data_IF_230319202093
#
_entry.id   IF_230319202093
#
_cell.length_a   1.000
_cell.length_b   1.000
_cell.length_c   1.000
_cell.angle_alpha   90.00
_cell.angle_beta   90.00
_cell.angle_gamma   90.00
#
_symmetry.space_group_name_H-M   'P 1'
#
loop_
_entity.id
_entity.type
_entity.pdbx_description
1 polymer ?
#
# COMPACT_ATOMS: atom_id res chain seq x y z
N UNK A 1 -16.45 18.86 0.30
CA UNK A 1 -17.26 17.95 -0.56
C UNK A 1 -17.25 16.47 -0.08
N UNK A 2 -18.27 15.69 -0.34
CA UNK A 2 -18.79 14.30 0.24
C UNK A 2 -18.28 13.53 -0.55
N UNK A 3 -17.82 12.31 -0.16
CA UNK A 3 -17.25 11.44 -0.92
C UNK A 3 -18.42 10.69 -1.19
N UNK A 4 -18.13 9.91 -2.58
CA UNK A 4 -18.66 8.93 -3.05
C UNK A 4 -18.64 7.46 -2.50
N UNK A 5 -19.80 6.79 -2.04
CA UNK A 5 -19.43 5.69 -1.22
C UNK A 5 -19.56 4.44 -2.24
N UNK A 6 -18.99 3.28 -1.87
CA UNK A 6 -18.69 1.96 -3.01
C UNK A 6 -18.71 0.81 -2.31
N UNK A 7 -19.14 -0.21 -2.94
CA UNK A 7 -19.84 -1.62 -2.38
C UNK A 7 -19.13 -2.60 -3.23
N UNK A 8 -18.50 -3.39 -2.62
CA UNK A 8 -18.15 -4.82 -3.41
C UNK A 8 -19.37 -5.58 -3.00
N UNK A 9 -19.73 -5.66 -4.54
CA UNK A 9 -20.83 -6.99 -4.89
C UNK A 9 -20.34 -8.14 -5.19
N UNK A 10 -20.53 -9.27 -4.55
CA UNK A 10 -20.17 -10.85 -5.51
C UNK A 10 -20.14 -10.96 -6.48
N UNK A 11 -20.84 -10.19 -7.58
CA UNK A 11 -21.02 -10.32 -9.04
C UNK A 11 -20.13 -9.51 -9.76
N UNK A 12 -18.82 -8.19 -9.64
CA UNK A 12 -17.94 -8.11 -10.43
C UNK A 12 -16.75 -8.31 -10.89
N UNK A 13 -16.43 -9.44 -11.77
CA UNK A 13 -15.69 -9.97 -12.38
C UNK A 13 -14.93 -9.49 -13.21
N UNK A 14 -15.10 -8.36 -13.11
CA UNK A 14 -14.63 -7.32 -14.74
C UNK A 14 -13.84 -6.30 -14.02
N UNK A 15 -13.70 -6.09 -12.53
CA UNK A 15 -13.03 -5.21 -12.48
C UNK A 15 -11.98 -5.72 -11.40
N UNK A 16 -11.69 -6.79 -10.57
CA UNK A 16 -11.25 -7.25 -10.00
C UNK A 16 -9.55 -7.52 -10.47
N UNK A 17 -8.79 -6.37 -9.79
CA UNK A 17 -7.21 -6.08 -10.42
C UNK A 17 -6.29 -7.21 -9.45
N UNK A 18 -5.52 -7.28 -10.79
CA UNK A 18 -4.28 -8.23 -10.36
C UNK A 18 -3.77 -8.00 -8.80
N UNK A 19 -2.78 -8.47 -7.87
CA UNK A 19 -2.13 -7.91 -7.19
C UNK A 19 -0.93 -7.13 -8.03
N UNK A 20 -0.07 -7.30 -9.07
CA UNK A 20 1.23 -6.62 -9.52
C UNK A 20 0.60 -5.06 -10.36
N UNK A 21 -0.65 -5.39 -11.07
CA UNK A 21 -1.82 -4.06 -11.37
C UNK A 21 -2.30 -3.13 -9.38
N UNK A 22 -2.43 -3.70 -8.92
CA UNK A 22 -2.61 -2.32 -7.81
C UNK A 22 -1.10 -1.94 -7.33
N UNK A 23 0.04 -2.99 -7.23
CA UNK A 23 0.99 -1.95 -6.95
C UNK A 23 1.48 -1.40 -7.63
N UNK A 24 1.35 -1.63 -8.98
CA UNK A 24 1.67 -0.87 -9.73
C UNK A 24 0.92 0.38 -10.03
N UNK A 25 -0.65 0.56 -9.75
CA UNK A 25 -1.20 1.93 -9.79
C UNK A 25 -0.79 2.50 -8.59
N UNK A 26 -1.03 2.10 -7.22
CA UNK A 26 -0.21 2.99 -6.05
C UNK A 26 1.18 3.17 -6.50
N UNK A 27 1.71 2.87 -6.88
CA UNK A 27 3.28 3.73 -7.07
C UNK A 27 3.01 4.39 -7.98
N UNK A 28 2.39 4.35 -9.33
CA UNK A 28 1.81 5.49 -9.92
C UNK A 28 1.10 6.79 -9.24
N UNK A 29 0.57 6.75 -8.53
CA UNK A 29 -0.48 7.79 -7.74
C UNK A 29 0.68 8.49 -6.96
N UNK A 30 1.45 7.23 -6.57
CA UNK A 30 2.06 8.38 -5.20
C UNK A 30 3.65 8.36 -5.70
N UNK A 31 4.18 7.83 -6.69
CA UNK A 31 5.63 7.75 -7.09
C UNK A 31 6.09 6.78 -5.82
N UNK A 32 5.92 5.92 -5.32
CA UNK A 32 6.13 5.07 -4.14
C UNK A 32 7.14 3.80 -4.80
N UNK A 33 7.96 3.17 -4.32
CA UNK A 33 8.51 1.85 -4.92
C UNK A 33 7.87 0.46 -4.16
N UNK A 34 6.41 0.29 -4.09
CA UNK A 34 6.36 -0.86 -2.91
C UNK A 34 6.90 -2.15 -3.96
N UNK A 35 6.50 -3.00 -3.45
CA UNK A 35 6.43 -4.46 -3.92
C UNK A 35 5.63 -5.46 -3.55
N UNK A 36 5.05 -5.09 -2.62
CA UNK A 36 4.20 -6.40 -1.48
C UNK A 36 3.34 -5.10 -0.92
N UNK A 37 1.80 -5.93 -1.07
CA UNK A 37 0.38 -5.50 -0.93
C UNK A 37 0.50 -5.24 0.70
N UNK A 38 1.43 -6.09 1.22
CA UNK A 38 1.64 -5.97 2.69
C UNK A 38 2.31 -4.99 3.18
N UNK A 39 2.68 -4.11 2.38
CA UNK A 39 3.55 -2.65 2.53
C UNK A 39 2.53 -1.78 2.94
N UNK A 40 1.48 -1.90 2.20
CA UNK A 40 0.42 -1.17 2.38
C UNK A 40 -0.09 -0.77 3.94
N UNK A 41 0.11 -1.85 4.83
CA UNK A 41 -0.51 -2.07 5.79
C UNK A 41 0.40 -1.05 7.11
N UNK A 42 1.18 -0.05 6.56
CA UNK A 42 1.52 1.24 7.46
C UNK A 42 0.38 2.46 7.36
N UNK A 43 -0.30 2.01 6.46
CA UNK A 43 -1.60 3.20 6.18
C UNK A 43 -1.12 4.19 6.04
N UNK A 44 0.00 4.90 5.47
CA UNK A 44 0.64 5.60 5.19
C UNK A 44 0.16 5.72 3.82
N UNK A 45 0.13 4.89 2.82
CA UNK A 45 -0.13 4.98 1.37
C UNK A 45 -1.71 5.58 1.15
N UNK A 46 -2.41 4.90 1.83
CA UNK A 46 -4.04 5.48 1.79
C UNK A 46 -4.12 6.80 2.39
N UNK A 47 -3.43 7.09 3.58
CA UNK A 47 -3.50 8.76 3.67
C UNK A 47 -3.32 9.66 2.71
N UNK A 48 -1.69 9.25 2.34
CA UNK A 48 -1.63 10.20 1.01
C UNK A 48 -2.54 10.11 -0.63
N UNK A 49 -3.05 8.94 -0.41
CA UNK A 49 -3.98 8.78 -1.28
C UNK A 49 -5.30 9.67 -1.24
N UNK A 50 -5.78 9.32 -0.35
CA UNK A 50 -7.08 10.46 0.41
C UNK A 50 -6.65 11.64 -0.04
N UNK A 51 -5.29 12.69 0.75
CA UNK A 51 -5.52 13.78 0.40
C UNK A 51 -4.88 14.07 -1.24
N UNK A 52 -4.97 13.56 -1.93
CA UNK A 52 -4.91 13.62 -3.15
C UNK A 52 -6.57 13.45 -3.48
N UNK A 53 -7.25 13.02 -3.36
CA UNK A 53 -8.61 12.88 -3.31
C UNK A 53 -9.44 14.24 -2.85
N UNK A 54 -8.87 14.53 -1.30
CA UNK A 54 -9.42 15.80 -0.63
C UNK A 54 -8.64 16.49 -0.18
N UNK A 55 -7.98 17.65 -0.56
CA UNK A 55 -6.73 17.86 -0.19
C UNK A 55 -7.35 18.65 1.43
N UNK A 56 -6.29 18.62 2.35
CA UNK A 56 -6.72 19.12 3.36
C UNK A 56 -7.74 18.28 4.50
N UNK A 57 -7.97 17.48 4.10
CA UNK A 57 -9.03 16.27 5.10
C UNK A 57 -7.67 15.49 5.87
N UNK A 58 -6.93 15.15 5.21
CA UNK A 58 -6.02 14.29 6.17
C UNK A 58 -4.67 15.40 6.66
N UNK A 59 -4.43 14.95 7.55
CA UNK A 59 -3.20 15.85 8.42
C UNK A 59 -1.97 15.22 8.44
N UNK A 60 -1.51 15.07 6.96
CA UNK A 60 -0.10 14.77 6.45
C UNK A 60 0.75 14.57 7.38
N UNK A 61 1.33 15.86 7.66
CA UNK A 61 2.21 16.57 8.85
C UNK A 61 2.24 15.54 9.96
N UNK A 62 1.38 14.63 10.49
CA UNK A 62 1.03 13.49 11.21
C UNK A 62 1.40 12.37 10.92
N UNK A 63 1.20 11.80 9.55
CA UNK A 63 1.38 10.38 9.35
C UNK A 63 2.72 10.40 9.10
N UNK A 64 3.25 8.48 10.02
CA UNK A 64 4.51 8.22 9.39
C UNK A 64 4.90 7.03 8.19
N UNK A 65 5.07 8.31 7.33
CA UNK A 65 5.18 7.59 6.21
C UNK A 65 6.49 6.11 5.84
N UNK A 66 7.67 6.37 6.77
CA UNK A 66 8.33 5.47 6.91
C UNK A 66 8.64 4.91 8.34
N UNK A 67 7.17 3.60 9.03
CA UNK A 67 7.31 2.98 9.70
C UNK A 67 7.46 1.40 9.83
N UNK A 68 7.79 0.79 10.90
CA UNK A 68 7.88 -0.64 11.02
C UNK A 68 7.12 -1.06 12.32
N UNK A 69 6.54 -0.22 12.84
CA UNK A 69 5.79 -0.42 14.11
C UNK A 69 4.64 -0.40 13.90
N UNK A 70 3.67 -1.42 14.59
CA UNK A 70 2.16 -1.94 14.17
C UNK A 70 1.48 -0.37 15.20
N UNK A 71 2.02 0.28 16.03
CA UNK A 71 1.37 1.20 16.56
C UNK A 71 1.30 2.30 16.11
N UNK A 72 2.65 2.68 14.93
CA UNK A 72 2.64 3.54 14.51
C UNK A 72 1.44 3.62 13.32
N UNK A 73 1.51 2.31 12.55
CA UNK A 73 0.25 1.77 11.32
C UNK A 73 -1.07 2.23 12.20
N UNK A 74 -1.24 1.94 13.20
CA UNK A 74 -2.48 2.03 14.24
C UNK A 74 -3.06 3.45 14.28
N UNK A 75 -1.57 4.41 14.53
CA UNK A 75 -2.26 5.61 14.28
C UNK A 75 -1.90 6.19 12.88
N UNK A 76 -1.57 5.84 12.31
CA UNK A 76 -1.88 6.34 10.33
C UNK A 76 -3.22 5.98 10.17
N UNK A 77 -4.18 4.78 10.40
CA UNK A 77 -4.78 4.03 10.23
C UNK A 77 -6.30 4.91 11.53
N UNK A 78 -5.82 5.38 12.53
CA UNK A 78 -6.62 6.46 12.79
C UNK A 78 -6.62 7.60 12.07
N UNK A 79 -6.16 8.35 11.67
CA UNK A 79 -5.90 9.54 11.19
C UNK A 79 -6.96 9.15 9.28
N UNK A 80 -6.29 8.40 9.11
CA UNK A 80 -7.76 7.66 7.57
C UNK A 80 -8.64 7.56 8.33
N UNK A 81 -9.48 6.84 9.36
CA UNK A 81 -10.68 6.86 9.66
C UNK A 81 -10.86 8.36 9.74
N UNK A 82 -10.13 9.30 10.68
CA UNK A 82 -11.02 10.55 10.81
C UNK A 82 -10.98 11.67 9.38
N UNK A 83 -10.32 11.31 8.43
CA UNK A 83 -10.59 11.60 7.07
C UNK A 83 -11.53 11.12 6.41
N UNK A 84 -11.97 9.77 6.39
CA UNK A 84 -13.33 8.92 5.89
C UNK A 84 -14.53 9.63 6.78
N UNK A 85 -14.31 9.71 8.26
CA UNK A 85 -15.65 10.32 9.20
C UNK A 85 -15.86 11.95 8.23
N UNK A 86 -14.65 12.55 8.04
CA UNK A 86 -15.24 14.28 7.72
C UNK A 86 -15.27 14.02 5.96
N UNK A 87 -15.39 13.09 5.22
CA UNK A 87 -16.04 12.75 3.96
C UNK A 87 -16.87 12.12 3.92
N UNK A 88 -17.43 11.68 5.25
CA UNK A 88 -19.07 11.02 4.48
C UNK A 88 -18.82 9.61 4.35
N UNK A 89 -17.79 9.27 4.39
CA UNK A 89 -17.20 8.05 3.43
C UNK A 89 -17.37 6.47 4.68
N UNK A 90 -18.50 5.89 4.01
CA UNK A 90 -19.32 4.78 5.41
C UNK A 90 -18.56 3.61 5.50
N UNK A 91 -17.48 3.63 4.81
CA UNK A 91 -16.39 2.27 4.99
C UNK A 91 -15.54 1.84 6.20
N UNK A 92 -15.79 1.04 7.06
CA UNK A 92 -15.35 0.94 8.16
C UNK A 92 -14.08 0.34 7.62
N UNK A 93 -13.14 1.14 8.42
CA UNK A 93 -11.40 0.11 8.06
C UNK A 93 -10.89 -0.88 9.49
N UNK A 94 -10.82 -1.79 8.37
CA UNK A 94 -10.62 -3.24 9.62
C UNK A 94 -9.08 -3.02 10.05
N UNK A 95 -8.61 -2.36 10.99
CA UNK A 95 -7.50 -1.36 11.27
C UNK A 95 -7.04 -2.57 12.00
N UNK A 96 -7.14 -3.39 12.77
CA UNK A 96 -6.48 -4.24 13.67
C UNK A 96 -6.06 -5.93 13.02
N UNK A 97 -6.88 -5.99 11.82
CA UNK A 97 -6.69 -7.20 10.49
C UNK A 97 -5.53 -6.91 9.90
N UNK A 98 -6.01 -5.41 9.13
CA UNK A 98 -4.32 -4.92 7.91
C UNK A 98 -3.26 -4.52 8.74
N UNK A 99 -2.98 -3.77 10.01
CA UNK A 99 -1.56 -3.57 10.50
C UNK A 99 -1.15 -4.62 11.08
N UNK A 100 -1.33 -6.28 10.58
CA UNK A 100 -1.19 -7.36 11.25
C UNK A 100 -0.32 -8.04 9.69
N UNK A 101 -0.48 -6.45 8.64
CA UNK A 101 0.47 -7.14 7.47
C UNK A 101 -0.04 -8.37 7.00
N UNK A 102 -1.23 -9.15 7.13
CA UNK A 102 -1.91 -10.19 6.45
C UNK A 102 -2.22 -9.82 4.87
N UNK A 103 -2.07 -10.89 4.16
CA UNK A 103 -1.95 -10.11 2.43
C UNK A 103 -3.59 -10.88 2.32
N UNK A 104 -4.17 -10.85 2.75
CA UNK A 104 -6.16 -11.54 2.48
C UNK A 104 -6.43 -10.37 2.69
N UNK A 105 -6.67 -9.62 4.21
CA UNK A 105 -7.03 -8.45 4.87
C UNK A 105 -6.48 -7.38 4.14
N UNK A 106 -4.97 -6.95 3.62
CA UNK A 106 -4.87 -6.48 3.10
C UNK A 106 -5.08 -5.69 1.71
N UNK A 107 -5.12 -6.91 0.80
CA UNK A 107 -5.62 -6.75 -0.50
C UNK A 107 -7.48 -6.83 -0.99
N UNK A 108 -7.82 -7.12 0.01
CA UNK A 108 -9.24 -7.20 -0.22
C UNK A 108 -9.69 -5.75 0.86
N UNK A 109 -9.09 -4.63 1.21
CA UNK A 109 -8.79 -3.54 1.91
C UNK A 109 -8.77 -2.57 0.42
N UNK A 110 -7.43 -2.66 -0.38
CA UNK A 110 -6.69 -2.11 -1.30
C UNK A 110 -7.89 -1.93 -2.84
N UNK A 111 -8.46 -3.08 -2.74
CA UNK A 111 -9.20 -3.20 -3.94
C UNK A 111 -10.58 -2.82 -3.56
N UNK A 112 -10.90 -3.03 -2.53
CA UNK A 112 -12.19 -2.06 -2.33
C UNK A 112 -11.96 -0.67 -2.46
N UNK A 113 -10.79 -0.23 -1.83
CA UNK A 113 -9.84 1.55 -2.01
C UNK A 113 -9.67 1.73 -3.08
N UNK A 114 -9.28 0.98 -4.50
CA UNK A 114 -9.18 1.16 -5.65
C UNK A 114 -10.38 1.83 -6.25
N UNK A 115 -11.45 0.99 -6.15
CA UNK A 115 -13.42 1.56 -6.81
C UNK A 115 -13.45 2.70 -5.81
N UNK A 116 -13.12 2.89 -4.70
CA UNK A 116 -13.26 4.07 -3.79
C UNK A 116 -12.81 5.61 -4.71
N UNK A 117 -11.69 5.34 -4.96
CA UNK A 117 -10.38 6.05 -5.10
C UNK A 117 -10.77 6.42 -7.11
N UNK A 118 -10.94 5.36 -7.83
CA UNK A 118 -11.82 5.57 -9.12
C UNK A 118 -13.68 6.62 -9.18
N UNK A 119 -14.10 6.50 -8.43
CA UNK A 119 -15.28 6.85 -8.04
C UNK A 119 -15.30 8.10 -7.52
N UNK A 120 -14.43 8.39 -6.85
CA UNK A 120 -14.27 10.11 -6.11
C UNK A 120 -13.09 10.52 -7.46
N UNK A 121 -12.22 9.81 -8.14
CA UNK A 121 -11.01 11.06 -8.92
C UNK A 121 -12.24 11.08 -9.90
N UNK A 122 -13.07 11.04 -10.66
CA UNK A 122 -13.83 11.40 -11.72
C UNK A 122 -14.79 12.92 -11.50
N UNK A 123 -14.46 13.90 -10.30
CA UNK A 123 -14.28 14.69 -10.24
C UNK A 123 -13.10 15.97 -10.31
N UNK A 124 -11.72 15.47 -10.13
CA UNK A 124 -10.94 16.07 -10.62
C UNK A 124 -10.63 15.50 -12.11
N UNK A 125 -10.40 16.33 -12.76
CA UNK A 125 -10.53 16.77 -13.99
C UNK A 125 -8.81 16.52 -14.25
N UNK A 126 -8.41 15.47 -14.19
CA UNK A 126 -7.21 14.92 -14.40
C UNK A 126 -6.14 15.86 -15.76
N UNK A 127 -5.83 16.91 -15.21
CA UNK A 127 -4.76 17.50 -16.10
C UNK A 127 -3.69 16.73 -16.46
N UNK A 128 -4.04 17.01 -17.83
CA UNK A 128 -2.84 15.50 -18.45
C UNK A 128 -1.87 16.11 -18.14
N UNK A 129 -0.51 15.07 -17.96
CA UNK A 129 0.67 15.25 -17.43
C UNK A 129 1.35 16.68 -17.60
N UNK A 130 0.82 17.43 -19.11
CA UNK A 130 1.35 18.63 -19.54
C UNK A 130 0.87 19.43 -18.90
N UNK A 131 -0.24 19.76 -17.70
CA UNK A 131 -0.87 20.81 -17.45
C UNK A 131 -0.08 20.75 -16.14
N UNK A 132 0.89 19.98 -15.85
CA UNK A 132 2.03 20.33 -14.01
C UNK A 132 2.81 21.52 -14.17
N UNK A 133 2.56 22.74 -13.58
CA UNK A 133 3.76 23.38 -13.70
C UNK A 133 4.79 23.24 -13.14
N UNK A 134 6.02 23.01 -14.22
CA UNK A 134 7.04 23.24 -13.38
C UNK A 134 7.26 23.83 -12.57
N UNK A 135 8.04 24.48 -11.21
CA UNK A 135 8.28 25.00 -10.20
C UNK A 135 7.31 25.53 -9.13
N UNK A 136 6.89 25.22 -7.87
CA UNK A 136 6.82 25.84 -6.95
C UNK A 136 8.02 25.21 -5.97
N UNK A 137 8.71 24.89 -6.06
CA UNK A 137 9.49 24.63 -4.94
C UNK A 137 11.22 25.48 -5.60
N UNK A 138 11.09 26.89 -5.04
CA UNK A 138 12.42 27.34 -5.66
C UNK A 138 12.08 28.95 -5.12
N UNK A 139 11.89 29.48 -3.72
CA UNK A 139 12.35 30.63 -3.16
C UNK A 139 12.27 30.37 -1.80
N UNK A 140 13.25 30.73 -0.82
CA UNK A 140 14.57 31.44 -0.67
C UNK A 140 15.07 31.33 0.68
N UNK A 141 16.25 31.25 1.14
CA UNK A 141 17.06 32.44 1.50
C UNK A 141 18.59 31.64 2.26
N UNK A 142 19.52 31.87 1.48
CA UNK A 142 20.46 32.19 1.78
C UNK A 142 21.40 31.70 3.17
N UNK A 143 23.17 31.64 2.41
CA UNK A 143 23.90 31.53 3.31
C UNK A 143 24.37 31.48 4.68
N UNK A 144 25.35 30.79 5.18
CA UNK A 144 27.06 31.03 4.86
C UNK A 144 27.88 30.72 5.55
N UNK A 145 28.66 29.78 5.13
CA UNK A 145 29.93 29.49 5.04
C UNK A 145 30.54 28.70 6.73
N UNK A 146 31.85 27.73 5.94
CA UNK A 146 33.06 27.32 6.57
C UNK A 146 33.20 27.25 7.93
N UNK A 147 33.76 26.14 8.91
CA UNK A 147 35.54 25.71 8.57
C UNK A 147 35.51 24.17 9.49
N UNK A 148 36.11 23.08 8.90
CA UNK A 148 37.06 22.06 8.62
C UNK A 148 37.53 21.32 10.02
N UNK A 149 38.52 20.31 9.25
CA UNK A 149 38.92 19.24 10.27
C UNK A 149 38.32 18.22 10.75
N UNK A 150 39.02 17.15 11.27
CA UNK A 150 40.21 16.82 10.40
C UNK A 150 40.37 15.21 11.30
N UNK A 151 40.53 14.17 10.17
CA UNK A 151 41.56 12.97 11.15
C UNK A 151 41.09 12.09 12.15
N UNK A 152 41.03 10.72 11.71
CA UNK A 152 41.70 9.35 12.00
C UNK A 152 41.29 8.37 12.84
N UNK A 153 41.80 7.27 12.93
CA UNK A 153 41.75 5.95 13.37
C UNK A 153 40.68 4.91 14.00
N UNK A 154 40.19 4.01 13.47
CA UNK A 154 41.04 2.53 13.55
C UNK A 154 40.45 1.42 14.73
N UNK A 155 39.61 0.26 14.45
CA UNK A 155 40.02 -0.42 15.25
C UNK A 155 38.93 -2.08 14.83
N UNK A 156 39.46 -3.07 14.09
CA UNK A 156 39.41 -4.09 14.21
C UNK A 156 38.38 -4.95 14.91
N UNK A 157 37.32 -5.67 14.36
CA UNK A 157 37.11 -6.97 15.07
C UNK A 157 36.36 -8.01 13.98
N UNK A 158 36.91 -8.97 13.72
CA UNK A 158 36.28 -10.58 13.22
C UNK A 158 35.64 -11.09 14.05
N UNK A 159 34.32 -11.82 13.26
CA UNK A 159 33.79 -12.61 13.59
C UNK A 159 33.19 -13.22 12.07
N UNK A 160 33.36 -14.11 11.47
CA UNK A 160 33.68 -15.94 11.52
C UNK A 160 31.95 -16.39 11.29
N UNK A 161 32.06 -16.79 10.11
CA UNK A 161 30.46 -17.43 9.35
C UNK A 161 29.78 -18.28 10.44
N UNK A 162 28.57 -18.23 10.08
CA UNK A 162 27.59 -19.63 10.12
C UNK A 162 26.51 -19.88 9.11
N UNK A 163 26.61 -20.55 8.01
CA UNK A 163 25.80 -21.09 7.38
C UNK A 163 24.29 -21.51 7.26
N UNK A 164 23.28 -21.18 7.61
CA UNK A 164 22.06 -21.47 8.05
C UNK A 164 21.13 -21.57 6.49
N UNK A 165 20.81 -22.56 6.01
CA UNK A 165 19.96 -22.79 5.01
C UNK A 165 18.42 -22.60 5.40
N UNK A 166 17.48 -22.32 3.72
CA UNK A 166 16.36 -21.99 4.42
C UNK A 166 15.38 -23.47 4.26
N UNK A 167 14.83 -23.31 5.48
CA UNK A 167 13.79 -24.73 5.06
C UNK A 167 12.98 -24.96 3.89
N UNK A 168 13.27 -25.91 3.07
CA UNK A 168 12.41 -25.81 1.81
C UNK A 168 10.80 -26.20 1.58
N UNK A 169 10.40 -26.03 2.78
CA UNK A 169 9.11 -26.89 3.12
C UNK A 169 7.91 -25.27 2.73
N UNK A 170 8.35 -24.39 1.96
CA UNK A 170 7.61 -22.92 1.65
C UNK A 170 6.89 -23.61 0.33
N UNK A 171 8.26 -24.14 -1.06
CA UNK A 171 7.77 -24.37 -1.61
C UNK A 171 6.84 -25.90 -2.33
N UNK A 172 6.94 -26.87 -0.92
CA UNK A 172 6.44 -27.93 -0.72
C UNK A 172 4.69 -27.80 -0.55
N UNK A 173 4.93 -26.86 0.42
CA UNK A 173 2.98 -26.13 0.55
C UNK A 173 2.44 -25.95 -0.42
N UNK A 174 2.82 -24.65 -1.38
CA UNK A 174 2.61 -23.87 -2.28
C UNK A 174 2.53 -25.23 -3.73
N UNK A 175 3.14 -26.24 -3.86
CA UNK A 175 3.22 -27.43 -4.55
C UNK A 175 2.16 -28.42 -4.33
N UNK A 176 1.41 -28.84 -2.98
CA UNK A 176 0.95 -29.77 -2.64
C UNK A 176 -0.65 -28.92 -2.21
N UNK A 177 -0.81 -27.71 -2.30
CA UNK A 177 -2.21 -26.99 -3.04
C UNK A 177 -2.24 -26.96 -4.48
N UNK A 178 -1.43 -26.49 -4.98
CA UNK A 178 -1.47 -26.79 -6.14
C UNK A 178 -1.97 -28.13 -7.00
N UNK A 179 -1.33 -29.36 -6.08
CA UNK A 179 -1.72 -30.59 -6.88
C UNK A 179 -3.35 -30.66 -6.09
N UNK A 180 -3.57 -30.50 -4.73
CA UNK A 180 -5.23 -30.40 -4.65
C UNK A 180 -5.96 -29.70 -5.61
N UNK A 181 -5.69 -28.54 -5.92
CA UNK A 181 -6.68 -27.68 -7.16
C UNK A 181 -6.52 -29.00 -8.44
N UNK A 182 -5.79 -29.38 -8.69
CA UNK A 182 -5.50 -29.67 -9.83
C UNK A 182 -6.39 -31.41 -9.48
N UNK A 183 -6.35 -31.74 -8.58
CA UNK A 183 -7.22 -33.30 -8.36
C UNK A 183 -8.87 -32.77 -8.60
N UNK A 184 -9.20 -31.40 -7.59
CA UNK A 184 -10.56 -31.17 -7.89
C UNK A 184 -11.32 -30.49 -9.13
N UNK A 185 -10.20 -30.18 -9.84
CA UNK A 185 -10.95 -30.31 -11.27
C UNK A 185 -10.61 -31.16 -12.06
N UNK A 186 -10.32 -32.04 -11.93
CA UNK A 186 -10.08 -33.65 -12.84
C UNK A 186 -10.92 -34.25 -11.66
N UNK A 187 -11.68 -34.26 -10.74
CA UNK A 187 -12.79 -34.87 -10.24
C UNK A 187 -14.19 -34.27 -10.82
N UNK A 188 -14.14 -32.68 -11.26
CA UNK A 188 -15.29 -32.56 -11.80
C UNK A 188 -15.15 -32.27 -13.34
N UNK A 189 -14.20 -32.78 -13.81
CA UNK A 189 -14.13 -32.82 -15.30
C UNK A 189 -15.23 -34.24 -15.54
N UNK A 190 -14.43 -35.59 -15.15
CA UNK A 190 -14.31 -37.14 -15.07
C UNK A 190 -16.25 -36.84 -14.44
N UNK A 191 -16.58 -36.31 -13.78
CA UNK A 191 -18.27 -36.52 -13.31
C UNK A 191 -19.02 -36.06 -14.46
N UNK A 192 -18.38 -35.05 -15.48
CA UNK A 192 -19.42 -34.27 -16.94
C UNK A 192 -19.28 -35.22 -17.72
N UNK A 193 -17.75 -36.10 -17.56
CA UNK A 193 -17.78 -37.04 -18.94
C UNK A 193 -18.92 -38.87 -18.75
N UNK A 194 -19.70 -38.36 -17.82
CA UNK A 194 -20.74 -40.00 -17.84
C UNK A 194 -22.37 -39.76 -17.79
#
# INVERSE_FOLDING_TARGET
>A
MTAINVRLTNNHTSHNMSRNDIIHWINSILNTNYNKIEELSTGAAYCQAVDILFPGKVPLQRVKVQTKLEHESINNFKILQNAFNKTGTDKIIPVERLVKGRFQDNFEFVQWFKLYFDANCRGMKYSQPQDRPQSVIARRSKRSSRNANKSSASSTSTYRVESGGRPSSELDVELEELRQQIMEVKIDKESLEK
#
